data_IF_671964146405
#
_entry.id   IF_671964146405
#
_cell.length_a   1.000
_cell.length_b   1.000
_cell.length_c   1.000
_cell.angle_alpha   90.00
_cell.angle_beta   90.00
_cell.angle_gamma   90.00
#
_symmetry.space_group_name_H-M   'P 1'
#
loop_
_entity.id
_entity.type
_entity.pdbx_description
1 polymer ?
#
# COMPACT_ATOMS: atom_id res chain seq x y z
N UNK A 1 -21.06 -35.55 -42.47
CA UNK A 1 -22.04 -35.44 -41.37
C UNK A 1 -22.14 -34.89 -40.41
N UNK A 2 -22.24 -33.97 -40.37
CA UNK A 2 -22.67 -32.78 -38.96
C UNK A 2 -21.57 -32.34 -37.98
N UNK A 3 -21.03 -31.02 -37.74
CA UNK A 3 -21.41 -29.24 -37.25
C UNK A 3 -20.95 -29.73 -35.96
N UNK A 4 -20.16 -28.70 -35.37
CA UNK A 4 -20.34 -27.95 -34.06
C UNK A 4 -20.10 -26.84 -34.39
N UNK A 5 -20.91 -25.75 -35.06
CA UNK A 5 -21.46 -24.47 -34.00
C UNK A 5 -19.84 -23.22 -33.64
N UNK A 6 -19.47 -22.11 -34.08
CA UNK A 6 -20.17 -20.99 -33.82
C UNK A 6 -19.96 -20.48 -31.91
N UNK A 7 -19.05 -19.36 -31.74
CA UNK A 7 -19.52 -18.15 -31.40
C UNK A 7 -19.15 -17.80 -29.75
N UNK A 8 -18.08 -17.05 -29.78
CA UNK A 8 -18.17 -15.99 -28.83
C UNK A 8 -18.66 -16.09 -27.04
N UNK A 9 -17.31 -14.87 -26.66
CA UNK A 9 -17.33 -14.13 -25.66
C UNK A 9 -18.38 -14.48 -24.65
N UNK A 10 -17.95 -15.13 -23.28
CA UNK A 10 -18.63 -14.64 -22.14
C UNK A 10 -17.81 -13.36 -21.54
N UNK A 11 -18.05 -12.63 -21.24
CA UNK A 11 -17.41 -11.60 -20.07
C UNK A 11 -17.93 -12.21 -19.08
N UNK A 12 -16.69 -12.28 -17.93
CA UNK A 12 -17.21 -12.69 -16.15
C UNK A 12 -17.22 -11.36 -15.58
N UNK A 13 -18.78 -11.29 -15.34
CA UNK A 13 -19.25 -10.20 -14.67
C UNK A 13 -19.67 -10.42 -12.93
N UNK A 14 -18.60 -10.10 -12.18
CA UNK A 14 -18.05 -10.42 -10.11
C UNK A 14 -19.56 -9.97 -10.18
N UNK A 15 -20.73 -10.57 -9.56
CA UNK A 15 -21.89 -10.48 -8.91
C UNK A 15 -21.17 -9.51 -7.53
N UNK A 16 -22.21 -8.12 -7.72
CA UNK A 16 -21.89 -7.04 -6.13
C UNK A 16 -22.81 -7.99 -4.83
N UNK A 17 -22.11 -8.42 -4.01
CA UNK A 17 -23.00 -9.14 -2.77
C UNK A 17 -21.80 -8.35 -1.41
N UNK A 18 -21.75 -7.79 -0.77
CA UNK A 18 -20.89 -6.81 0.44
C UNK A 18 -21.49 -6.53 1.30
N UNK A 19 -22.72 -7.10 2.09
CA UNK A 19 -24.07 -6.74 3.07
C UNK A 19 -23.48 -6.64 4.64
N UNK A 20 -23.57 -5.47 4.68
CA UNK A 20 -23.17 -5.60 6.40
C UNK A 20 -22.19 -5.26 7.23
N UNK A 21 -21.10 -5.16 6.61
CA UNK A 21 -20.01 -5.62 7.44
C UNK A 21 -18.78 -3.95 7.77
N UNK A 22 -19.53 -3.06 6.75
CA UNK A 22 -18.34 -1.69 6.74
C UNK A 22 -18.72 -0.88 7.50
N UNK A 23 -19.68 -0.98 8.58
CA UNK A 23 -20.07 0.02 9.93
C UNK A 23 -19.71 -0.29 11.10
N UNK A 24 -18.72 -1.58 11.61
CA UNK A 24 -17.80 -2.16 12.59
C UNK A 24 -16.51 -1.03 12.54
N UNK A 25 -15.95 -1.71 10.96
CA UNK A 25 -14.86 -0.63 11.13
C UNK A 25 -14.66 0.76 11.03
N UNK A 26 -15.92 1.28 10.70
CA UNK A 26 -16.55 3.14 10.97
C UNK A 26 -16.34 2.96 12.25
N UNK A 27 -17.21 2.39 13.03
CA UNK A 27 -17.74 2.85 14.41
C UNK A 27 -15.68 2.60 15.23
N UNK A 28 -15.00 1.43 15.02
CA UNK A 28 -13.50 1.47 15.71
C UNK A 28 -12.52 2.56 15.11
N UNK A 29 -12.49 3.36 13.63
CA UNK A 29 -11.85 4.36 13.72
C UNK A 29 -12.86 5.53 13.99
N UNK A 30 -13.45 5.41 13.75
CA UNK A 30 -14.36 6.77 14.87
C UNK A 30 -14.31 6.90 16.48
N UNK A 31 -13.90 5.54 16.92
CA UNK A 31 -13.97 5.45 18.23
C UNK A 31 -12.05 5.88 18.45
N UNK A 32 -11.43 5.34 17.56
CA UNK A 32 -9.91 5.84 17.84
C UNK A 32 -9.66 7.21 17.28
N UNK A 33 -10.46 8.20 16.48
CA UNK A 33 -10.46 9.49 16.09
C UNK A 33 -11.16 10.29 16.74
N UNK A 34 -12.02 9.87 17.61
CA UNK A 34 -12.80 10.37 18.74
C UNK A 34 -12.24 10.80 20.40
N UNK A 35 -11.47 9.81 20.46
CA UNK A 35 -10.12 9.75 21.35
C UNK A 35 -9.23 10.30 21.37
N UNK A 36 -8.45 10.88 19.53
CA UNK A 36 -7.93 11.82 19.25
C UNK A 36 -8.07 13.00 18.98
N UNK A 37 -9.19 13.37 19.29
CA UNK A 37 -9.97 14.75 19.32
C UNK A 37 -9.09 16.09 20.07
N UNK A 38 -7.76 15.53 20.92
CA UNK A 38 -6.65 16.34 21.24
C UNK A 38 -5.97 16.18 21.09
N UNK A 39 -5.28 15.22 19.65
CA UNK A 39 -3.94 15.53 19.89
C UNK A 39 -3.83 15.83 18.12
N UNK A 40 -3.16 17.05 17.51
CA UNK A 40 -2.96 17.16 16.24
C UNK A 40 -2.41 15.98 15.98
N UNK A 41 -2.12 15.03 15.46
CA UNK A 41 -1.07 14.05 14.55
C UNK A 41 0.40 14.48 14.93
N UNK A 42 0.90 14.46 15.94
CA UNK A 42 2.34 15.25 16.77
C UNK A 42 3.69 15.06 16.18
N UNK A 43 3.03 14.44 14.93
CA UNK A 43 4.78 13.86 13.67
C UNK A 43 5.05 13.31 14.69
N UNK A 44 4.60 12.23 15.74
CA UNK A 44 4.50 10.93 16.74
C UNK A 44 5.60 10.26 15.86
N UNK A 45 5.43 10.25 14.68
CA UNK A 45 5.92 8.95 13.62
C UNK A 45 7.30 9.43 13.25
N UNK A 46 7.63 11.60 12.62
CA UNK A 46 8.31 11.90 12.61
C UNK A 46 9.37 11.96 13.69
N UNK A 47 9.12 12.28 15.19
CA UNK A 47 9.72 12.11 16.50
C UNK A 47 10.10 10.70 16.49
N UNK A 48 9.38 9.48 16.17
CA UNK A 48 9.80 7.92 16.32
C UNK A 48 11.25 7.90 15.27
N UNK A 49 11.48 8.55 14.51
CA UNK A 49 12.12 8.12 13.19
C UNK A 49 13.41 9.27 13.05
N UNK A 50 13.40 10.22 14.33
CA UNK A 50 14.31 11.32 13.50
C UNK A 50 15.85 11.42 14.33
N UNK A 51 15.88 9.92 14.64
CA UNK A 51 17.25 9.77 15.11
C UNK A 51 17.77 8.65 13.66
N UNK A 52 16.90 8.68 12.82
CA UNK A 52 17.41 7.56 11.63
C UNK A 52 18.37 8.23 10.51
N UNK A 53 20.30 8.09 11.10
CA UNK A 53 20.78 8.69 10.27
C UNK A 53 20.68 7.91 8.74
N UNK A 54 21.05 9.41 7.41
CA UNK A 54 21.01 8.41 6.18
C UNK A 54 22.28 7.16 6.11
N UNK A 55 22.16 6.15 5.27
CA UNK A 55 23.16 5.49 4.93
C UNK A 55 22.90 5.89 2.94
N UNK A 56 24.46 5.97 3.31
CA UNK A 56 24.53 6.27 0.97
C UNK A 56 23.90 4.83 0.35
N UNK A 57 23.03 5.00 -0.15
CA UNK A 57 22.89 3.90 -1.15
C UNK A 57 22.60 4.61 -2.62
N UNK A 58 22.93 3.42 -3.58
CA UNK A 58 22.85 3.65 -4.81
C UNK A 58 21.13 2.97 -5.11
N UNK A 59 20.62 4.03 -5.82
CA UNK A 59 19.30 3.37 -6.35
C UNK A 59 19.59 2.39 -7.39
N UNK A 60 18.80 1.23 -7.74
CA UNK A 60 18.84 0.19 -8.79
C UNK A 60 17.69 0.30 -9.12
N UNK A 61 17.01 0.17 -10.88
CA UNK A 61 16.51 -0.18 -11.02
C UNK A 61 16.03 -1.70 -11.39
N UNK A 62 15.12 -2.24 -11.09
CA UNK A 62 14.81 -3.84 -11.47
C UNK A 62 14.26 -4.07 -12.30
N UNK A 63 14.78 -4.45 -13.53
CA UNK A 63 14.46 -4.81 -15.34
C UNK A 63 13.62 -5.79 -15.01
N UNK A 64 14.35 -6.80 -14.16
CA UNK A 64 13.35 -8.15 -14.16
C UNK A 64 13.36 -8.65 -12.30
N UNK A 65 12.11 -9.38 -11.92
CA UNK A 65 12.00 -10.06 -10.92
C UNK A 65 13.46 -11.34 -11.06
N UNK A 66 14.50 -10.07 -9.55
CA UNK A 66 15.71 -10.96 -9.37
C UNK A 66 15.74 -12.63 -9.20
N UNK A 67 16.26 -13.36 -9.08
CA UNK A 67 16.28 -14.76 -8.77
C UNK A 67 16.42 -14.49 -7.06
N UNK A 68 16.25 -16.03 -7.11
CA UNK A 68 16.20 -16.35 -5.13
C UNK A 68 17.34 -16.23 -5.02
N UNK A 69 18.77 -16.08 -5.33
CA UNK A 69 20.10 -16.11 -4.70
C UNK A 69 20.10 -14.35 -4.21
N UNK A 70 19.86 -13.42 -5.24
CA UNK A 70 19.38 -12.26 -5.46
C UNK A 70 19.07 -11.81 -4.13
N UNK A 71 17.40 -12.07 -4.58
CA UNK A 71 16.37 -12.07 -3.70
C UNK A 71 16.76 -12.07 -1.76
N UNK A 72 17.58 -13.16 -1.65
CA UNK A 72 18.04 -14.06 -0.71
C UNK A 72 19.45 -13.04 0.40
N UNK A 73 19.76 -12.17 -0.97
CA UNK A 73 21.22 -11.29 -0.73
C UNK A 73 20.22 -10.01 -0.03
N UNK A 74 19.15 -9.58 -1.27
CA UNK A 74 19.07 -8.40 -0.93
C UNK A 74 18.08 -8.19 0.48
N UNK A 75 17.88 -9.30 0.99
CA UNK A 75 16.84 -9.53 2.15
C UNK A 75 18.07 -9.63 3.50
N UNK A 76 19.14 -10.06 2.94
CA UNK A 76 20.27 -10.10 4.15
C UNK A 76 20.80 -8.38 4.38
N UNK A 77 20.80 -8.37 3.28
CA UNK A 77 21.72 -6.25 3.44
C UNK A 77 20.13 -5.35 3.90
N UNK A 78 18.77 -5.63 3.55
CA UNK A 78 17.79 -5.26 4.59
C UNK A 78 17.63 -5.35 6.49
N UNK A 79 17.99 -6.66 6.30
CA UNK A 79 18.08 -7.12 7.58
C UNK A 79 19.18 -6.21 8.53
N UNK A 80 20.46 -6.33 7.73
CA UNK A 80 21.31 -5.89 8.53
C UNK A 80 21.25 -4.14 9.01
N UNK A 81 20.67 -3.02 7.92
CA UNK A 81 20.62 -1.88 8.02
C UNK A 81 19.51 -1.52 8.91
N UNK A 82 17.81 -2.62 9.19
CA UNK A 82 16.98 -2.71 10.07
C UNK A 82 17.87 -2.61 11.58
N UNK A 83 18.72 -3.57 11.57
CA UNK A 83 19.22 -3.43 13.38
C UNK A 83 20.12 -2.57 13.04
N UNK A 84 20.47 -2.12 12.48
CA UNK A 84 21.63 -0.44 12.64
C UNK A 84 20.85 0.59 13.08
N UNK A 85 18.95 0.28 12.67
CA UNK A 85 18.56 1.17 13.30
C UNK A 85 17.76 0.87 14.43
N UNK A 86 17.78 -0.21 14.58
CA UNK A 86 17.00 -0.73 15.92
C UNK A 86 15.42 -1.19 15.62
N UNK A 87 15.50 -1.22 14.27
CA UNK A 87 14.14 -1.96 13.83
C UNK A 87 13.97 -3.18 13.20
N UNK A 88 13.05 -3.49 13.52
CA UNK A 88 12.64 -5.03 12.94
C UNK A 88 11.38 -5.20 11.69
N UNK A 89 11.49 -5.82 10.73
CA UNK A 89 10.18 -6.27 9.70
C UNK A 89 9.37 -6.96 9.98
N UNK A 90 8.00 -6.19 9.89
CA UNK A 90 6.56 -7.16 10.22
C UNK A 90 6.59 -7.78 9.11
N UNK A 91 5.78 -8.75 8.81
CA UNK A 91 5.87 -9.43 7.25
C UNK A 91 3.89 -9.40 7.87
N UNK A 92 3.79 -8.88 6.36
CA UNK A 92 2.21 -8.57 5.85
C UNK A 92 2.34 -9.60 4.80
N UNK A 93 0.88 -9.93 4.53
CA UNK A 93 0.03 -10.19 3.46
C UNK A 93 0.81 -10.01 2.42
N UNK A 94 1.36 -11.10 1.44
CA UNK A 94 1.63 -10.86 0.29
C UNK A 94 0.48 -10.19 -0.97
N UNK A 95 -0.57 -9.43 -0.47
CA UNK A 95 -1.69 -9.19 -1.66
C UNK A 95 -1.48 -8.30 -2.27
N UNK A 96 -2.33 -7.64 -3.06
CA UNK A 96 -2.19 -6.00 -3.82
C UNK A 96 -2.87 -5.14 -3.19
N UNK A 97 -3.14 -5.44 -1.73
CA UNK A 97 -3.27 -4.06 -0.76
C UNK A 97 -1.81 -4.15 0.60
N UNK A 98 -1.29 -4.65 -0.01
CA UNK A 98 0.43 -4.98 0.67
C UNK A 98 0.73 -2.94 1.41
N UNK A 99 1.03 -2.86 0.56
CA UNK A 99 1.70 -1.35 0.24
C UNK A 99 0.59 -0.25 1.50
N UNK A 100 -0.56 -0.64 1.59
CA UNK A 100 -1.52 0.02 2.25
C UNK A 100 -2.10 -0.29 3.49
N UNK A 101 -1.59 -1.86 3.63
CA UNK A 101 -1.36 -3.61 4.91
C UNK A 101 -0.09 -2.46 5.89
N UNK A 102 0.93 -2.04 5.41
CA UNK A 102 1.97 -1.75 6.18
C UNK A 102 1.98 -0.40 6.55
N UNK A 103 1.31 0.95 5.15
CA UNK A 103 1.07 2.19 6.48
C UNK A 103 -0.06 2.43 7.28
N UNK A 104 -1.10 0.96 7.27
CA UNK A 104 -2.23 1.20 8.08
C UNK A 104 -1.72 0.56 9.67
N UNK A 105 -0.66 -0.31 9.32
CA UNK A 105 -0.10 -0.72 10.58
C UNK A 105 0.83 0.46 11.27
N UNK A 106 1.45 1.07 10.44
CA UNK A 106 2.76 1.98 10.83
C UNK A 106 1.49 3.59 11.34
N UNK A 107 0.48 3.43 11.10
CA UNK A 107 -0.59 4.80 11.82
C UNK A 107 -1.24 4.31 12.51
N UNK A 108 -1.51 3.07 12.50
CA UNK A 108 -3.00 2.82 13.37
C UNK A 108 -2.91 1.73 14.05
N UNK A 109 -1.54 0.66 14.20
CA UNK A 109 -0.98 -0.15 14.93
C UNK A 109 -2.26 -1.38 14.39
N UNK A 110 -2.66 -1.30 13.28
CA UNK A 110 -3.62 -2.56 13.24
C UNK A 110 -3.48 -2.59 11.06
N UNK A 111 -3.46 -3.55 10.25
CA UNK A 111 -3.25 -3.54 9.19
C UNK A 111 -4.73 -3.79 8.70
N UNK A 112 -5.70 -4.09 9.19
CA UNK A 112 -7.27 -3.89 8.96
C UNK A 112 -7.64 -2.67 8.24
N UNK A 113 -6.90 -1.17 8.61
CA UNK A 113 -7.80 -0.32 8.10
C UNK A 113 -7.19 0.38 6.71
N UNK A 114 -6.37 -0.80 5.97
CA UNK A 114 -5.54 -0.66 4.77
C UNK A 114 -7.00 -0.10 3.80
N UNK A 115 -7.98 -0.34 3.89
CA UNK A 115 -9.23 0.10 2.71
C UNK A 115 -9.56 1.88 3.05
N UNK A 116 -9.51 1.99 4.55
CA UNK A 116 -9.65 3.39 4.82
C UNK A 116 -8.08 4.02 4.89
N UNK A 117 -6.84 3.21 4.50
CA UNK A 117 -5.98 4.80 4.46
C UNK A 117 -5.54 4.56 2.69
N UNK A 118 -6.40 3.50 1.83
CA UNK A 118 -6.24 3.53 0.35
C UNK A 118 -7.35 4.80 -0.07
N UNK A 119 -8.63 4.94 0.75
CA UNK A 119 -9.11 6.15 0.49
C UNK A 119 -8.71 7.46 0.85
N UNK A 120 -8.16 7.57 1.62
CA UNK A 120 -6.97 9.07 2.13
C UNK A 120 -6.62 9.19 1.33
N UNK A 121 -5.47 8.48 0.37
CA UNK A 121 -4.33 8.48 -0.17
C UNK A 121 -4.94 8.40 -1.53
N UNK A 122 -6.29 7.90 -1.72
CA UNK A 122 -6.14 8.74 -3.67
C UNK A 122 -7.30 9.95 -3.50
N UNK A 123 -8.15 10.69 -2.23
CA UNK A 123 -8.49 11.33 -2.14
C UNK A 123 -7.51 12.60 -1.71
N UNK A 124 -6.25 12.38 -1.47
CA UNK A 124 -5.17 13.64 -1.49
C UNK A 124 -4.52 13.63 -2.49
N UNK A 125 -4.47 12.20 -3.53
CA UNK A 125 -3.94 12.63 -4.86
C UNK A 125 -4.85 13.32 -6.08
N UNK A 126 -6.20 13.15 -6.00
CA UNK A 126 -7.28 13.65 -6.00
C UNK A 126 -7.17 15.66 -6.13
N UNK A 127 -7.16 16.00 -4.66
CA UNK A 127 -7.00 17.48 -4.58
C UNK A 127 -5.91 17.90 -4.93
N UNK A 128 -4.82 17.01 -5.12
CA UNK A 128 -3.18 17.92 -5.55
C UNK A 128 -2.81 16.91 -7.05
N UNK A 129 -4.05 16.64 -7.52
CA UNK A 129 -3.76 16.01 -9.05
C UNK A 129 -2.54 17.14 -9.99
N UNK A 130 -2.46 18.31 -10.21
CA UNK A 130 -1.57 18.99 -10.79
C UNK A 130 -0.06 18.74 -10.35
N UNK A 131 0.13 18.52 -9.12
CA UNK A 131 1.47 18.47 -8.28
C UNK A 131 2.23 16.48 -8.58
N UNK A 132 1.43 16.29 -9.36
CA UNK A 132 1.26 14.46 -9.74
C UNK A 132 1.40 13.85 -11.12
N UNK A 133 0.99 15.19 -11.61
CA UNK A 133 0.82 15.00 -13.20
C UNK A 133 1.86 14.06 -13.67
N UNK A 134 3.20 15.06 -13.76
CA UNK A 134 4.45 14.26 -13.88
C UNK A 134 5.07 12.31 -13.69
N UNK A 135 4.32 12.41 -12.60
CA UNK A 135 4.88 11.07 -12.25
C UNK A 135 3.74 10.03 -12.94
N UNK A 136 2.81 10.94 -12.88
CA UNK A 136 0.85 9.43 -13.76
C UNK A 136 1.63 9.42 -15.12
N UNK A 137 1.65 8.15 -15.86
CA UNK A 137 1.72 8.05 -16.87
C UNK A 137 0.20 8.21 -17.73
N UNK A 138 0.09 9.56 -17.92
CA UNK A 138 -0.79 9.44 -19.09
C UNK A 138 -0.84 9.06 -20.19
N UNK A 139 -1.75 8.66 -20.41
CA UNK A 139 -1.57 7.68 -21.66
C UNK A 139 -1.70 9.02 -23.16
N UNK A 140 -0.63 8.92 -23.55
CA UNK A 140 -0.52 9.58 -25.22
C UNK A 140 -1.36 9.22 -26.05
N UNK A 141 -1.98 10.41 -26.26
CA UNK A 141 -3.02 10.78 -27.27
C UNK A 141 -2.63 10.35 -28.75
N UNK A 142 -3.33 8.36 -29.12
CA UNK A 142 -2.62 8.32 -30.36
C UNK A 142 -3.51 8.68 -31.37
N UNK A 143 -2.47 9.55 -32.46
CA UNK A 143 -2.86 9.87 -33.29
C UNK A 143 -3.76 9.40 -34.71
#
# INVERSE_FOLDING_TARGET
MNESHINASASSSSSLNSSFQDTEDDQTIASILAEEGNSKFDGRLGKRLSHLDSIPHTPRVNGEIPDVNDASLDHGRLSERLVTYGLAELQMEGDGNCQFRALADQLFRSPEYHKHVRKQVIKQKTVSLGKYSDLLMVPMPIF
#
